data_IF_207719358644
#
_entry.id   IF_207719358644
#
_cell.length_a   1.000
_cell.length_b   1.000
_cell.length_c   1.000
_cell.angle_alpha   90.00
_cell.angle_beta   90.00
_cell.angle_gamma   90.00
#
_symmetry.space_group_name_H-M   'P 1'
#
loop_
_entity.id
_entity.type
_entity.pdbx_description
1 polymer ?
#
# COMPACT_ATOMS: atom_id res chain seq x y z
N UNK A 1 -23.50 -19.19 -14.85
CA UNK A 1 -23.00 -17.89 -15.21
C UNK A 1 -24.03 -16.68 -14.44
N UNK A 2 -25.26 -16.24 -14.50
CA UNK A 2 -25.98 -14.97 -13.56
C UNK A 2 -25.71 -15.12 -12.40
N UNK A 3 -25.87 -15.93 -11.36
CA UNK A 3 -25.41 -15.83 -10.08
C UNK A 3 -24.06 -15.53 -9.40
N UNK A 4 -23.45 -15.35 -10.24
CA UNK A 4 -21.96 -14.81 -9.92
C UNK A 4 -22.00 -13.67 -10.23
N UNK A 5 -21.92 -12.44 -11.42
CA UNK A 5 -22.63 -11.48 -11.32
C UNK A 5 -23.22 -10.31 -10.06
N UNK A 6 -24.72 -11.23 -9.47
CA UNK A 6 -25.67 -10.65 -8.63
C UNK A 6 -24.33 -10.97 -7.72
N UNK A 7 -23.68 -11.79 -6.74
CA UNK A 7 -22.61 -12.03 -5.77
C UNK A 7 -21.27 -10.50 -5.49
N UNK A 8 -20.80 -10.48 -6.95
CA UNK A 8 -19.87 -9.20 -6.89
C UNK A 8 -20.87 -8.14 -6.91
N UNK A 9 -22.02 -8.06 -7.68
CA UNK A 9 -22.62 -6.51 -7.38
C UNK A 9 -22.64 -6.18 -6.01
N UNK A 10 -23.72 -7.42 -5.37
CA UNK A 10 -23.41 -6.77 -3.63
C UNK A 10 -22.45 -6.79 -3.21
N UNK A 11 -21.13 -7.57 -3.29
CA UNK A 11 -20.24 -7.69 -2.38
C UNK A 11 -19.58 -5.90 -2.78
N UNK A 12 -19.66 -5.51 -4.04
CA UNK A 12 -19.05 -3.77 -4.90
C UNK A 12 -19.91 -2.83 -3.66
N UNK A 13 -21.14 -2.92 -3.66
CA UNK A 13 -21.59 -1.93 -2.51
C UNK A 13 -21.82 -2.22 -1.18
N UNK A 14 -21.42 -3.35 -0.91
CA UNK A 14 -21.19 -3.49 1.09
C UNK A 14 -20.06 -2.75 1.13
N UNK A 15 -18.62 -2.96 0.05
CA UNK A 15 -17.82 -2.09 0.23
C UNK A 15 -17.26 -1.40 0.30
N UNK A 16 -18.28 -0.08 0.46
CA UNK A 16 -18.40 1.37 0.03
C UNK A 16 -17.94 2.16 1.23
N UNK A 17 -17.21 3.36 1.56
CA UNK A 17 -16.32 3.87 0.20
C UNK A 17 -15.35 3.17 0.50
N UNK A 18 -14.49 3.27 -0.68
CA UNK A 18 -13.37 2.48 -0.83
C UNK A 18 -12.20 3.68 -0.78
N UNK A 19 -11.26 2.94 -0.22
CA UNK A 19 -9.95 3.85 0.63
C UNK A 19 -9.13 4.04 -0.82
N UNK A 20 -9.33 5.33 -1.22
CA UNK A 20 -8.71 6.11 -2.18
C UNK A 20 -8.07 7.51 -1.47
N UNK A 21 -7.33 7.48 -2.13
CA UNK A 21 -6.19 8.94 -1.59
C UNK A 21 -6.94 9.89 -1.47
N UNK A 22 -7.84 10.26 -2.51
CA UNK A 22 -8.53 11.53 -2.79
C UNK A 22 -9.63 11.34 -1.46
N UNK A 23 -10.17 10.03 -1.35
CA UNK A 23 -11.26 10.09 -0.65
C UNK A 23 -10.50 9.58 1.23
N UNK A 24 -9.52 9.35 1.44
CA UNK A 24 -8.74 9.52 2.95
C UNK A 24 -7.84 11.02 2.94
N UNK A 25 -7.07 11.31 1.97
CA UNK A 25 -7.24 12.70 2.39
C UNK A 25 -7.95 13.78 2.61
N UNK A 26 -9.18 13.47 2.14
CA UNK A 26 -10.45 14.99 2.48
C UNK A 26 -11.50 13.89 3.75
N UNK A 27 -10.92 12.72 4.42
CA UNK A 27 -11.96 12.71 4.88
C UNK A 27 -10.93 11.32 6.14
N UNK A 28 -9.63 11.80 6.72
CA UNK A 28 -9.02 11.59 7.50
C UNK A 28 -9.38 10.15 8.39
N UNK A 29 -10.30 10.32 9.11
CA UNK A 29 -10.42 9.53 10.36
C UNK A 29 -12.04 8.71 9.71
N UNK A 30 -12.65 8.80 8.61
CA UNK A 30 -13.34 7.90 7.95
C UNK A 30 -13.46 6.09 8.09
N UNK A 31 -13.99 5.33 7.83
CA UNK A 31 -13.92 3.69 7.71
C UNK A 31 -14.16 4.02 6.30
N UNK A 32 -12.87 2.85 5.73
CA UNK A 32 -13.23 2.96 4.27
C UNK A 32 -12.81 1.13 4.02
N UNK A 33 -12.96 0.77 2.68
CA UNK A 33 -12.67 -0.54 2.44
C UNK A 33 -11.26 -0.46 1.88
N UNK A 34 -10.32 -0.99 2.33
CA UNK A 34 -8.93 -1.15 1.67
C UNK A 34 -8.87 -2.72 0.52
N UNK A 35 -9.68 -2.79 0.09
CA UNK A 35 -9.78 -4.22 -0.30
C UNK A 35 -8.68 -4.65 -1.98
N UNK A 36 -8.32 -3.37 -2.44
CA UNK A 36 -7.68 -3.08 -2.84
C UNK A 36 -6.06 -2.69 -2.95
N UNK A 37 -6.04 -1.98 -1.28
CA UNK A 37 -4.87 -0.92 -0.74
C UNK A 37 -4.40 -1.69 0.10
N UNK A 38 -4.89 -2.45 0.84
CA UNK A 38 -4.48 -3.22 1.94
C UNK A 38 -2.96 -4.23 1.62
N UNK A 39 -1.78 -3.71 2.33
CA UNK A 39 -0.80 -4.13 2.59
C UNK A 39 -0.47 -5.81 2.75
N UNK A 40 -1.82 -6.49 3.68
CA UNK A 40 -1.64 -7.56 4.08
C UNK A 40 -3.05 -7.87 3.98
N UNK A 41 -3.54 -9.33 3.47
CA UNK A 41 -5.05 -9.02 3.69
C UNK A 41 -4.88 -10.12 5.19
N UNK A 42 -6.39 -10.09 5.55
CA UNK A 42 -6.77 -10.76 7.06
C UNK A 42 -8.15 -11.61 6.72
N UNK A 43 -8.11 -12.41 7.11
CA UNK A 43 -9.47 -13.39 6.25
C UNK A 43 -10.52 -13.31 7.33
N UNK A 44 -10.06 -12.73 8.55
CA UNK A 44 -11.18 -12.37 9.70
C UNK A 44 -11.94 -10.97 9.60
N UNK A 45 -10.96 -9.71 8.54
CA UNK A 45 -11.84 -8.88 7.96
C UNK A 45 -12.76 -9.26 6.22
N UNK A 46 -12.94 -10.27 6.21
CA UNK A 46 -13.97 -10.02 4.96
C UNK A 46 -12.77 -10.18 3.35
N UNK A 47 -13.69 -9.81 2.62
CA UNK A 47 -13.79 -9.25 1.32
C UNK A 47 -13.38 -7.73 1.32
N UNK A 48 -13.82 -7.63 2.19
CA UNK A 48 -13.56 -5.49 2.25
C UNK A 48 -12.55 -5.11 2.87
N UNK A 49 -12.17 -5.95 3.50
CA UNK A 49 -10.46 -5.71 4.16
C UNK A 49 -11.29 -3.97 5.12
N UNK A 50 -12.38 -3.69 5.64
CA UNK A 50 -12.56 -2.23 5.83
C UNK A 50 -11.35 -1.85 7.19
N UNK A 51 -11.03 -0.63 7.16
CA UNK A 51 -9.78 -0.19 7.74
C UNK A 51 -10.01 1.29 7.97
N UNK A 52 -9.75 2.05 9.00
CA UNK A 52 -9.73 3.73 9.00
C UNK A 52 -8.61 3.92 7.77
N UNK A 53 -9.11 5.35 7.41
CA UNK A 53 -8.39 6.14 6.50
C UNK A 53 -6.90 6.76 7.26
N UNK A 54 -7.00 6.95 8.55
CA UNK A 54 -5.66 7.23 9.38
C UNK A 54 -4.76 6.36 9.62
N UNK A 55 -5.34 5.01 9.08
CA UNK A 55 -4.14 3.49 8.96
C UNK A 55 -3.59 3.71 7.54
N UNK A 56 -4.06 4.43 6.76
CA UNK A 56 -3.78 4.91 5.44
C UNK A 56 -2.49 5.68 4.92
N UNK A 57 -1.56 5.18 4.11
CA UNK A 57 -0.29 6.03 3.90
C UNK A 57 0.66 6.07 2.46
N UNK A 58 0.84 6.93 2.21
CA UNK A 58 1.63 7.29 0.77
C UNK A 58 3.42 6.13 1.16
N UNK A 59 3.65 5.44 0.29
CA UNK A 59 4.97 4.70 0.26
C UNK A 59 5.85 5.25 -0.92
N UNK A 60 6.55 5.83 -0.25
CA UNK A 60 7.83 7.42 -1.09
C UNK A 60 9.18 5.94 -1.31
N UNK A 61 9.18 5.67 -2.55
CA UNK A 61 10.65 4.92 -2.78
C UNK A 61 11.37 6.29 -2.79
N UNK A 62 12.68 5.90 -2.03
CA UNK A 62 13.84 6.54 -1.97
C UNK A 62 14.20 7.69 -3.09
N UNK A 63 14.42 8.74 -2.28
CA UNK A 63 14.20 9.81 -3.54
C UNK A 63 15.76 9.30 -4.29
N UNK A 64 15.82 9.79 -5.81
CA UNK A 64 17.25 9.91 -6.79
C UNK A 64 18.02 10.71 -6.36
N UNK A 65 17.77 12.05 -5.08
CA UNK A 65 18.89 12.48 -4.65
C UNK A 65 19.24 11.38 -2.88
N UNK A 66 18.95 10.43 -2.85
CA UNK A 66 19.33 9.89 -1.57
C UNK A 66 19.52 8.45 -2.31
N UNK A 67 18.90 7.65 -2.95
CA UNK A 67 19.39 6.67 -3.91
C UNK A 67 19.61 6.89 -5.51
N UNK A 68 20.75 6.43 -6.30
CA UNK A 68 20.66 6.87 -7.67
C UNK A 68 19.63 5.87 -8.09
N UNK A 69 18.91 6.21 -8.99
CA UNK A 69 17.65 4.93 -9.56
C UNK A 69 18.40 4.42 -10.46
N UNK A 70 19.93 4.66 -10.92
CA UNK A 70 19.81 4.26 -12.65
C UNK A 70 21.11 3.30 -12.70
N UNK A 71 20.79 2.12 -13.30
CA UNK A 71 21.96 0.43 -13.29
C UNK A 71 21.69 -0.06 -14.63
N UNK A 72 22.89 -0.28 -15.06
CA UNK A 72 22.56 -1.22 -16.40
C UNK A 72 22.05 -2.45 -15.94
N UNK A 73 21.05 -3.10 -16.42
CA UNK A 73 20.82 -4.64 -16.17
C UNK A 73 22.11 -5.58 -15.79
N UNK A 74 22.77 -5.13 -16.44
CA UNK A 74 24.27 -5.99 -16.46
C UNK A 74 25.55 -5.55 -15.53
N UNK A 75 24.98 -4.97 -14.65
CA UNK A 75 26.46 -3.88 -14.02
C UNK A 75 25.46 -4.44 -11.96
N UNK A 76 26.24 -5.69 -11.48
CA UNK A 76 25.63 -5.88 -10.60
C UNK A 76 26.39 -4.96 -9.26
N UNK A 77 27.42 -4.35 -9.30
CA UNK A 77 28.00 -4.01 -8.87
C UNK A 77 27.18 -2.46 -8.30
N UNK A 78 26.55 -2.01 -9.39
CA UNK A 78 25.24 -0.80 -9.22
C UNK A 78 24.30 -1.30 -8.89
N UNK A 79 24.35 -2.35 -9.36
CA UNK A 79 22.30 -3.03 -8.33
C UNK A 79 22.85 -2.96 -6.78
N UNK A 80 23.79 -3.58 -6.56
CA UNK A 80 24.47 -4.33 -5.20
C UNK A 80 24.13 -2.79 -4.22
N UNK A 81 25.06 -1.72 -4.99
CA UNK A 81 25.15 -0.67 -3.98
C UNK A 81 24.04 0.49 -4.23
N UNK A 82 23.39 -0.02 -5.33
CA UNK A 82 21.70 0.67 -5.09
C UNK A 82 20.48 -0.32 -4.07
N UNK A 83 20.85 -1.52 -4.09
CA UNK A 83 19.92 -2.27 -2.90
C UNK A 83 20.68 -1.93 -1.24
N UNK A 84 21.79 -1.19 -1.49
CA UNK A 84 22.55 -1.28 -0.27
C UNK A 84 21.96 0.42 0.54
N UNK A 85 21.86 1.55 -0.83
CA UNK A 85 21.48 2.15 -0.20
C UNK A 85 19.66 2.58 0.42
N UNK A 86 19.20 1.73 -0.61
CA UNK A 86 17.81 1.58 0.01
C UNK A 86 17.22 0.73 1.05
N UNK A 87 18.05 -0.32 1.83
CA UNK A 87 18.15 -1.08 2.71
C UNK A 87 18.90 0.67 3.88
N UNK A 88 19.76 0.79 3.83
CA UNK A 88 19.74 1.71 4.73
C UNK A 88 19.14 3.04 4.98
N UNK A 89 18.16 3.49 4.01
CA UNK A 89 17.33 4.16 3.96
C UNK A 89 15.74 3.79 5.03
N UNK A 90 15.84 2.60 4.92
CA UNK A 90 14.41 1.65 5.28
C UNK A 90 14.62 1.48 6.76
N UNK A 91 16.50 0.79 7.12
CA UNK A 91 16.40 1.00 8.66
C UNK A 91 16.76 1.80 9.70
N UNK A 92 16.72 3.23 9.52
CA UNK A 92 17.10 4.35 9.76
C UNK A 92 15.66 4.58 10.91
N UNK A 93 16.48 4.38 12.20
CA UNK A 93 14.82 4.54 13.49
C UNK A 93 14.16 5.74 13.11
N UNK A 94 14.51 6.99 12.92
CA UNK A 94 14.11 7.96 13.12
C UNK A 94 13.49 9.11 11.97
N UNK A 95 13.50 8.49 10.82
CA UNK A 95 12.68 9.40 9.56
C UNK A 95 11.17 8.96 9.49
N UNK A 96 10.86 7.48 9.23
CA UNK A 96 9.76 7.21 9.07
C UNK A 96 8.83 5.85 9.77
N UNK A 97 7.99 5.97 10.07
CA UNK A 97 7.19 5.20 11.01
C UNK A 97 6.56 4.87 9.60
N UNK A 98 6.67 3.25 9.07
CA UNK A 98 6.38 2.42 7.71
C UNK A 98 7.30 2.07 7.02
N UNK A 99 7.59 0.49 7.20
CA UNK A 99 7.90 -0.96 6.24
C UNK A 99 7.74 -0.21 4.65
N UNK A 100 8.61 -0.36 4.01
CA UNK A 100 8.87 -0.09 2.41
C UNK A 100 8.65 -1.30 1.96
N UNK A 101 6.98 -1.38 1.32
CA UNK A 101 7.02 -3.00 0.66
C UNK A 101 7.12 -2.83 -0.83
N UNK A 102 7.99 -3.49 -1.52
CA UNK A 102 8.04 -3.47 -3.08
C UNK A 102 6.69 -4.42 -3.23
N UNK A 103 6.19 -3.45 -3.42
CA UNK A 103 4.50 -4.94 -4.17
C UNK A 103 4.67 -4.58 -5.43
N UNK A 104 3.68 -5.43 -6.56
CA UNK A 104 4.11 -4.92 -7.60
C UNK A 104 2.61 -4.69 -8.31
N UNK A 105 1.61 -4.23 -6.84
CA UNK A 105 0.05 -4.44 -7.67
C UNK A 105 -0.80 -2.77 -6.56
N UNK A 106 -0.12 -2.04 -6.35
CA UNK A 106 -0.32 -1.04 -5.71
C UNK A 106 -0.82 0.28 -6.45
N UNK A 107 -1.76 0.42 -6.46
CA UNK A 107 -2.69 2.32 -6.96
C UNK A 107 -1.42 2.96 -7.22
N UNK A 108 -0.78 3.18 -7.80
CA UNK A 108 0.77 4.33 -7.97
C UNK A 108 -0.12 6.01 -8.32
N UNK A 109 0.40 6.89 -7.72
CA UNK A 109 0.45 8.46 -8.47
C UNK A 109 1.36 8.68 -8.57
N UNK A 110 1.88 10.04 -8.07
CA UNK A 110 3.00 10.79 -9.04
C UNK A 110 3.78 11.06 -7.16
N UNK A 111 3.03 10.45 -5.83
CA UNK A 111 3.95 10.79 -4.67
C UNK A 111 4.38 9.21 -4.47
N UNK A 112 3.80 8.39 -5.19
CA UNK A 112 4.09 7.10 -4.39
C UNK A 112 3.13 5.68 -4.84
N UNK A 113 3.57 4.92 -3.97
CA UNK A 113 2.25 4.00 -3.58
C UNK A 113 1.05 4.16 -2.82
N UNK A 114 -0.21 4.39 -2.41
CA UNK A 114 -1.41 4.31 -1.46
C UNK A 114 -1.53 3.29 -1.12
N UNK A 115 -1.37 2.83 -0.10
CA UNK A 115 -1.36 1.62 0.94
C UNK A 115 -2.34 1.82 2.55
N UNK A 116 -2.98 0.74 2.86
CA UNK A 116 -3.99 0.92 4.13
C UNK A 116 -3.35 -0.40 4.69
N UNK A 117 -3.05 0.36 6.84
CA UNK A 117 -3.16 -0.88 6.93
C UNK A 117 -4.28 -1.77 7.63
N UNK A 118 -4.73 -3.20 7.61
CA UNK A 118 -6.09 -3.50 7.61
C UNK A 118 -5.71 -3.91 9.64
N UNK A 119 -5.99 -4.34 10.33
CA UNK A 119 -6.39 -4.51 12.26
C UNK A 119 -5.61 -6.27 11.73
N UNK A 120 -5.16 -6.47 12.94
CA UNK A 120 -5.29 -7.87 13.26
C UNK A 120 -6.17 -8.44 13.74
N UNK A 121 -6.54 -9.76 13.72
CA UNK A 121 -7.41 -10.35 14.11
C UNK A 121 -7.90 -10.77 15.44
N UNK A 122 -9.22 -10.80 16.72
CA UNK A 122 -8.75 -11.12 17.50
C UNK A 122 -8.79 -12.36 17.73
N UNK A 123 -8.02 -12.87 18.89
CA UNK A 123 -7.54 -14.26 18.85
C UNK A 123 -9.22 -14.84 19.50
#
# INVERSE_FOLDING_TARGET
>A
VFFLAVLETLDVESCRPECTWEYCQANPNEVCSARSVSLEKQECHGTCQHTSCSSCLVLRPPSSASCPQTCAPSDPTCLHRFGRCVHNHLAEPHRHHHHPICHHNLQSNAEGYFVCLVPGCLN
#
